data_IF_149620530503
#
_entry.id   IF_149620530503
#
_cell.length_a   1.000
_cell.length_b   1.000
_cell.length_c   1.000
_cell.angle_alpha   90.00
_cell.angle_beta   90.00
_cell.angle_gamma   90.00
#
_symmetry.space_group_name_H-M   'P 1'
#
loop_
_entity.id
_entity.type
_entity.pdbx_description
1 polymer ?
#
# COMPACT_ATOMS: atom_id res chain seq x y z
N UNK A 1 -23.68 -24.28 -8.75
CA UNK A 1 -22.57 -24.64 -8.70
C UNK A 1 -21.50 -24.78 -9.84
N UNK A 2 -20.71 -23.17 -10.37
CA UNK A 2 -20.54 -22.89 -11.21
C UNK A 2 -19.24 -24.04 -11.60
N UNK A 3 -19.15 -24.82 -12.92
CA UNK A 3 -17.93 -25.65 -13.24
C UNK A 3 -16.28 -24.59 -13.30
N UNK A 4 -16.35 -22.76 -13.09
CA UNK A 4 -15.24 -22.84 -12.51
C UNK A 4 -14.18 -22.79 -11.45
N UNK A 5 -15.17 -23.22 -10.05
CA UNK A 5 -14.50 -23.85 -8.81
C UNK A 5 -14.03 -24.79 -9.11
N UNK A 6 -14.83 -26.38 -9.96
CA UNK A 6 -14.23 -27.27 -9.31
C UNK A 6 -12.69 -27.23 -10.95
N UNK A 7 -12.76 -26.65 -11.99
CA UNK A 7 -11.29 -26.05 -12.57
C UNK A 7 -10.77 -26.01 -12.17
N UNK A 8 -10.46 -24.55 -11.38
CA UNK A 8 -9.63 -24.24 -10.67
C UNK A 8 -9.01 -25.05 -9.42
N UNK A 9 -10.04 -25.26 -8.59
CA UNK A 9 -9.00 -26.90 -7.53
C UNK A 9 -8.36 -27.80 -8.45
N UNK A 10 -8.59 -28.04 -9.98
CA UNK A 10 -7.87 -29.18 -10.23
C UNK A 10 -6.27 -28.45 -10.82
N UNK A 11 -6.96 -27.20 -11.28
CA UNK A 11 -5.52 -26.58 -11.78
C UNK A 11 -4.22 -25.87 -10.74
N UNK A 12 -4.93 -25.86 -9.26
CA UNK A 12 -4.49 -25.91 -8.37
C UNK A 12 -3.35 -26.84 -7.68
N UNK A 13 -4.13 -27.69 -7.76
CA UNK A 13 -3.65 -29.20 -7.57
C UNK A 13 -2.15 -29.91 -8.42
N UNK A 14 -2.95 -29.56 -9.73
CA UNK A 14 -1.61 -30.10 -10.67
C UNK A 14 -0.94 -29.30 -10.72
N UNK A 15 -0.87 -27.73 -10.61
CA UNK A 15 0.16 -26.77 -10.49
C UNK A 15 1.45 -26.90 -9.52
N UNK A 16 0.15 -27.55 -7.97
CA UNK A 16 1.35 -27.54 -6.97
C UNK A 16 2.50 -29.11 -7.26
N UNK A 17 1.62 -30.10 -8.00
CA UNK A 17 2.40 -31.41 -7.84
C UNK A 17 3.91 -31.21 -8.62
N UNK A 18 3.42 -30.38 -10.00
CA UNK A 18 4.61 -29.92 -10.81
C UNK A 18 5.53 -29.25 -10.25
N UNK A 19 5.56 -28.20 -9.01
CA UNK A 19 6.25 -27.27 -8.66
C UNK A 19 6.97 -27.88 -7.67
N UNK A 20 6.35 -28.79 -6.84
CA UNK A 20 6.70 -29.36 -5.26
C UNK A 20 7.72 -30.86 -5.73
N UNK A 21 6.82 -31.44 -6.51
CA UNK A 21 6.71 -32.81 -7.30
C UNK A 21 6.31 -34.16 -5.68
N UNK A 22 5.34 -33.24 -5.48
CA UNK A 22 4.21 -33.55 -4.04
C UNK A 22 3.18 -34.21 -4.94
N UNK A 23 2.30 -35.18 -4.99
CA UNK A 23 0.90 -35.55 -4.59
C UNK A 23 -0.02 -35.08 -3.97
N UNK A 24 -0.51 -33.83 -4.27
CA UNK A 24 -1.44 -33.70 -3.37
C UNK A 24 -3.26 -34.25 -2.73
N UNK A 25 -3.10 -35.44 -4.08
CA UNK A 25 -3.97 -36.59 -3.41
C UNK A 25 -3.67 -37.67 -2.21
N UNK A 26 -2.24 -37.69 -1.63
CA UNK A 26 -1.86 -38.54 -0.89
C UNK A 26 -1.42 -37.72 -0.02
N UNK A 27 -0.75 -36.68 -0.20
CA UNK A 27 -0.02 -36.11 1.08
C UNK A 27 -0.59 -34.40 1.09
N UNK A 28 -1.19 -33.74 2.27
CA UNK A 28 -1.65 -32.53 2.14
C UNK A 28 -0.55 -31.49 1.61
N UNK A 29 -0.96 -30.35 0.83
CA UNK A 29 -0.13 -29.08 0.65
C UNK A 29 0.23 -28.50 1.34
N UNK A 30 1.17 -28.44 2.12
CA UNK A 30 1.77 -27.48 2.53
C UNK A 30 1.30 -26.01 1.98
N UNK A 31 0.41 -25.23 3.19
CA UNK A 31 0.03 -23.72 3.50
C UNK A 31 0.48 -23.07 4.13
N UNK A 32 0.93 -21.46 3.72
CA UNK A 32 1.46 -20.44 4.56
C UNK A 32 0.45 -19.29 4.41
N UNK A 33 0.58 -18.37 5.34
CA UNK A 33 -0.18 -16.96 5.55
C UNK A 33 0.70 -16.33 4.40
N UNK A 34 0.06 -15.47 3.44
CA UNK A 34 0.61 -14.67 2.71
C UNK A 34 0.14 -13.23 2.42
N UNK A 35 0.43 -11.98 2.25
CA UNK A 35 0.29 -11.06 1.86
C UNK A 35 -0.42 -10.99 0.08
N UNK A 36 -1.53 -10.79 -0.20
CA UNK A 36 -2.26 -10.78 -1.31
C UNK A 36 -2.58 -9.63 -1.86
N UNK A 37 -3.28 -8.58 -0.99
CA UNK A 37 -4.16 -8.04 -0.90
C UNK A 37 -3.46 -6.28 -0.27
N UNK A 38 -2.92 -5.35 -0.52
CA UNK A 38 -3.09 -4.05 0.14
C UNK A 38 -4.67 -3.42 -0.04
N UNK A 39 -5.17 -2.92 1.22
CA UNK A 39 -6.26 -2.37 1.37
C UNK A 39 -5.24 -0.96 2.14
N UNK A 40 -6.33 0.42 1.51
CA UNK A 40 -5.65 1.47 1.54
C UNK A 40 -4.98 1.95 -0.20
N UNK A 41 -4.55 2.89 -0.12
CA UNK A 41 -3.91 3.51 -0.79
C UNK A 41 -3.72 5.15 -1.31
N UNK A 42 -3.67 5.10 -2.65
CA UNK A 42 -3.70 7.14 -3.09
C UNK A 42 -5.30 7.32 -2.35
N UNK A 43 -5.43 8.71 -1.75
CA UNK A 43 -7.15 9.29 -1.97
C UNK A 43 -7.09 9.60 -2.76
N UNK A 44 -8.61 9.55 -3.47
CA UNK A 44 -9.31 10.21 -4.76
C UNK A 44 -10.18 10.30 -4.73
N UNK A 45 -10.77 11.50 -4.96
CA UNK A 45 -12.00 11.70 -5.23
C UNK A 45 -13.63 10.48 -5.59
N UNK A 46 -14.56 11.06 -6.02
CA UNK A 46 -15.44 9.85 -6.52
C UNK A 46 -15.48 10.10 -8.25
N UNK A 47 -14.53 10.69 -8.42
CA UNK A 47 -14.27 10.88 -10.12
C UNK A 47 -12.67 9.99 -9.70
N UNK A 48 -12.15 9.69 -9.30
CA UNK A 48 -10.66 8.84 -9.14
C UNK A 48 -9.82 9.72 -8.98
N UNK A 49 -9.74 11.13 -8.83
CA UNK A 49 -8.67 12.02 -9.33
C UNK A 49 -8.24 12.30 -7.47
N UNK A 50 -6.28 11.94 -8.16
CA UNK A 50 -6.00 12.91 -6.84
C UNK A 50 -6.05 14.20 -6.43
N UNK A 51 -5.09 14.66 -5.30
CA UNK A 51 -5.26 15.91 -4.95
C UNK A 51 -4.22 16.87 -5.99
N UNK A 52 -3.50 15.98 -6.94
CA UNK A 52 -3.14 16.02 -7.73
C UNK A 52 -3.83 16.39 -8.94
N UNK A 53 -4.34 17.88 -9.86
CA UNK A 53 -5.50 18.03 -10.91
C UNK A 53 -4.92 17.28 -12.53
N UNK A 54 -5.67 16.41 -12.56
CA UNK A 54 -5.77 15.61 -14.04
C UNK A 54 -4.64 14.03 -13.58
N UNK A 55 -4.20 13.67 -12.28
CA UNK A 55 -4.09 12.73 -11.78
C UNK A 55 -4.97 11.65 -11.37
N UNK A 56 -5.33 10.52 -11.67
CA UNK A 56 -6.33 9.76 -11.27
C UNK A 56 -5.52 8.36 -10.90
N UNK A 57 -6.07 7.81 -9.73
CA UNK A 57 -5.79 6.75 -9.82
C UNK A 57 -7.03 5.71 -9.63
N UNK A 58 -6.19 4.29 -9.97
CA UNK A 58 -7.60 3.57 -10.31
C UNK A 58 -7.58 2.24 -9.61
N UNK A 59 -8.16 1.01 -9.58
CA UNK A 59 -7.97 -0.11 -9.03
C UNK A 59 -7.38 0.16 -7.42
N UNK A 60 -6.42 -1.18 -7.42
CA UNK A 60 -5.81 -1.34 -5.94
C UNK A 60 -5.07 0.25 -5.22
N UNK A 61 -4.41 0.46 -6.26
CA UNK A 61 -3.36 1.53 -6.09
C UNK A 61 -4.40 2.63 -5.14
N UNK A 62 -5.45 2.99 -5.51
CA UNK A 62 -5.86 3.86 -4.70
C UNK A 62 -6.72 3.47 -3.62
N UNK A 63 -7.27 4.54 -1.99
CA UNK A 63 -7.72 3.83 -0.94
C UNK A 63 -9.05 3.07 -1.03
N UNK A 64 -9.83 2.80 -2.33
CA UNK A 64 -10.91 2.18 -2.37
C UNK A 64 -12.01 2.20 -1.27
N UNK A 65 -13.08 1.51 -1.60
CA UNK A 65 -13.79 1.62 -0.92
C UNK A 65 -14.74 0.17 0.06
N UNK A 66 -13.35 -0.54 0.16
CA UNK A 66 -13.42 -1.50 0.53
C UNK A 66 -13.56 -1.87 2.10
N UNK A 67 -13.19 -0.45 2.54
CA UNK A 67 -12.93 -0.37 4.36
C UNK A 67 -12.02 -1.13 5.48
N UNK A 68 -12.10 -1.53 5.91
CA UNK A 68 -11.20 -2.19 6.81
C UNK A 68 -10.91 -3.73 6.75
N UNK A 69 -11.77 -3.98 5.94
CA UNK A 69 -11.59 -5.84 5.31
C UNK A 69 -12.14 -5.62 4.14
N UNK A 70 -11.74 -6.24 2.70
CA UNK A 70 -12.33 -6.82 1.73
C UNK A 70 -13.20 -7.61 1.55
N UNK A 71 -13.97 -7.98 0.82
CA UNK A 71 -14.70 -9.12 0.53
C UNK A 71 -14.17 -9.55 -0.85
N UNK A 72 -14.66 -11.27 -0.80
CA UNK A 72 -13.87 -11.76 -1.73
C UNK A 72 -14.14 -11.54 -2.82
N UNK A 73 -13.20 -11.67 -4.25
CA UNK A 73 -13.40 -11.12 -5.57
C UNK A 73 -14.38 -9.75 -5.51
N UNK A 74 -14.18 -8.38 -4.91
CA UNK A 74 -14.54 -7.22 -4.73
C UNK A 74 -13.64 -6.68 -5.10
N UNK A 75 -12.27 -7.24 -5.20
CA UNK A 75 -10.66 -6.11 -5.78
C UNK A 75 -11.18 -6.05 -6.91
N UNK A 76 -10.99 -7.14 -8.01
CA UNK A 76 -11.37 -6.85 -9.69
C UNK A 76 -12.87 -6.30 -10.39
N UNK A 77 -13.97 -6.47 -9.04
CA UNK A 77 -14.89 -5.54 -9.05
C UNK A 77 -14.85 -4.36 -9.25
N UNK A 78 -13.89 -3.77 -7.96
CA UNK A 78 -13.57 -2.58 -8.33
C UNK A 78 -13.10 -1.56 -9.36
N UNK A 79 -11.48 -2.26 -9.80
CA UNK A 79 -10.65 -2.09 -10.70
C UNK A 79 -11.74 -2.30 -12.11
N UNK A 80 -12.54 -2.92 -12.39
CA UNK A 80 -13.44 -3.24 -13.64
C UNK A 80 -14.17 -1.88 -13.93
N UNK A 81 -15.15 -1.50 -12.26
CA UNK A 81 -16.14 -0.60 -12.09
C UNK A 81 -15.35 0.72 -12.47
N UNK A 82 -14.17 0.94 -11.53
CA UNK A 82 -13.01 2.51 -11.92
C UNK A 82 -12.56 2.58 -13.44
N UNK A 83 -12.34 1.22 -14.11
CA UNK A 83 -11.78 1.88 -15.56
C UNK A 83 -13.30 1.83 -16.46
N UNK A 84 -14.12 0.79 -16.38
CA UNK A 84 -15.42 1.07 -17.47
C UNK A 84 -16.32 1.90 -17.14
N UNK A 85 -16.45 2.46 -15.99
CA UNK A 85 -17.52 3.38 -15.15
C UNK A 85 -17.77 4.73 -15.10
N UNK A 86 -16.40 4.50 -14.50
CA UNK A 86 -16.03 5.74 -13.59
C UNK A 86 -15.08 6.26 -14.61
N UNK A 87 -13.83 6.16 -15.22
CA UNK A 87 -12.80 6.82 -15.97
C UNK A 87 -13.09 7.96 -16.95
N UNK A 88 -13.92 6.73 -17.92
CA UNK A 88 -14.24 7.40 -19.17
C UNK A 88 -15.08 8.74 -18.83
N UNK A 89 -15.96 8.77 -18.18
CA UNK A 89 -17.15 10.16 -17.92
C UNK A 89 -15.78 10.86 -16.98
N UNK A 90 -14.85 10.60 -16.38
CA UNK A 90 -13.88 11.82 -15.78
C UNK A 90 -13.06 12.32 -16.80
N UNK A 91 -12.10 11.22 -17.61
CA UNK A 91 -11.56 11.81 -17.95
C UNK A 91 -12.51 12.98 -19.48
N UNK A 92 -13.07 12.38 -19.64
CA UNK A 92 -14.28 13.44 -20.75
C UNK A 92 -14.57 14.94 -20.26
N UNK A 93 -14.71 14.56 -18.69
CA UNK A 93 -15.28 15.95 -18.10
C UNK A 93 -13.94 16.66 -17.74
N UNK A 94 -12.32 16.21 -17.33
CA UNK A 94 -11.46 17.06 -16.79
C UNK A 94 -11.12 17.58 -18.45
N UNK A 95 -11.24 16.86 -19.55
CA UNK A 95 -10.57 17.15 -20.80
C UNK A 95 -11.25 17.96 -21.62
N UNK A 96 -12.86 18.14 -21.20
CA UNK A 96 -13.28 19.72 -21.66
C UNK A 96 -13.49 21.08 -21.31
N UNK A 97 -12.48 21.03 -19.96
CA UNK A 97 -12.41 22.30 -19.08
C UNK A 97 -10.66 22.44 -19.95
N UNK A 98 -10.07 21.51 -20.19
CA UNK A 98 -8.84 21.94 -20.70
C UNK A 98 -8.62 22.15 -22.24
N UNK A 99 -9.39 21.63 -23.04
CA UNK A 99 -9.92 21.84 -24.39
C UNK A 99 -8.99 23.41 -24.92
N UNK A 100 -9.36 24.36 -24.56
CA UNK A 100 -9.28 26.16 -24.75
C UNK A 100 -8.02 26.14 -24.25
N UNK A 101 -7.25 25.60 -23.51
CA UNK A 101 -6.22 26.49 -22.67
C UNK A 101 -4.99 25.74 -23.43
N UNK A 102 -3.99 26.64 -23.44
CA UNK A 102 -2.54 26.53 -23.49
C UNK A 102 -2.12 25.89 -23.58
N UNK A 103 -1.71 24.37 -24.54
CA UNK A 103 -0.83 23.55 -24.59
C UNK A 103 0.51 23.81 -23.70
N UNK A 104 0.81 23.01 -22.57
CA UNK A 104 1.80 22.58 -22.61
C UNK A 104 2.86 21.83 -23.00
N UNK A 105 4.23 22.38 -23.41
CA UNK A 105 4.97 22.20 -23.96
C UNK A 105 6.49 21.30 -23.27
N UNK A 106 6.69 20.24 -23.89
CA UNK A 106 8.35 19.68 -22.96
C UNK A 106 9.30 21.12 -23.00
N UNK A 107 9.56 22.20 -23.57
CA UNK A 107 10.49 22.93 -23.33
C UNK A 107 9.56 23.58 -21.64
N UNK A 108 8.76 23.58 -21.41
CA UNK A 108 8.46 24.14 -19.93
C UNK A 108 8.80 24.06 -18.94
N UNK A 109 9.47 25.03 -17.74
CA UNK A 109 11.10 24.53 -16.81
C UNK A 109 10.39 23.79 -15.99
N UNK A 110 9.41 23.53 -15.72
CA UNK A 110 8.73 22.36 -14.85
C UNK A 110 9.26 20.85 -15.49
N UNK A 111 9.12 20.95 -16.04
CA UNK A 111 9.86 19.48 -17.25
C UNK A 111 11.07 19.42 -16.94
N UNK A 112 12.25 20.84 -16.92
CA UNK A 112 13.38 20.13 -16.79
C UNK A 112 13.58 20.23 -15.24
N UNK A 113 13.00 21.00 -14.41
CA UNK A 113 12.98 20.55 -13.03
C UNK A 113 12.65 19.35 -12.65
N UNK A 114 11.70 18.86 -13.32
CA UNK A 114 11.21 17.52 -12.86
C UNK A 114 12.66 16.38 -12.66
N UNK A 115 13.21 16.66 -14.47
CA UNK A 115 13.95 15.87 -14.69
C UNK A 115 15.52 15.62 -14.19
N UNK A 116 15.64 17.09 -13.55
CA UNK A 116 17.30 17.50 -12.81
C UNK A 116 16.31 16.73 -11.74
N UNK A 117 15.48 16.71 -10.91
CA UNK A 117 14.93 16.41 -9.69
C UNK A 117 15.55 14.85 -9.94
N UNK A 118 14.64 14.06 -10.93
CA UNK A 118 15.00 12.33 -10.49
C UNK A 118 16.09 12.01 -10.78
N UNK A 119 17.26 12.38 -12.02
CA UNK A 119 18.37 13.02 -12.21
C UNK A 119 19.31 13.12 -11.01
N UNK A 120 18.90 13.50 -9.96
CA UNK A 120 19.70 13.87 -8.81
C UNK A 120 18.93 12.73 -7.64
N UNK A 121 18.29 12.59 -7.95
CA UNK A 121 17.70 10.90 -6.69
C UNK A 121 18.70 9.96 -7.24
N UNK A 122 18.33 9.75 -8.82
CA UNK A 122 19.60 8.40 -9.45
C UNK A 122 20.92 8.63 -8.91
N UNK A 123 21.22 9.92 -9.27
CA UNK A 123 23.24 9.56 -9.10
C UNK A 123 22.93 9.75 -7.28
N UNK A 124 22.29 9.90 -6.30
CA UNK A 124 22.28 10.22 -5.06
C UNK A 124 22.61 8.62 -4.63
N UNK A 125 21.88 7.77 -5.58
CA UNK A 125 22.43 6.03 -5.41
C UNK A 125 23.34 5.64 -5.51
N UNK A 126 24.06 6.17 -6.94
CA UNK A 126 24.86 5.37 -7.59
C UNK A 126 26.01 5.93 -7.27
N UNK A 127 26.22 7.27 -6.59
CA UNK A 127 27.29 7.50 -5.68
C UNK A 127 27.68 7.46 -4.66
N UNK A 128 26.67 7.11 -4.08
CA UNK A 128 27.00 6.83 -2.35
C UNK A 128 27.60 5.47 -2.70
N UNK A 129 28.69 5.72 -1.41
CA UNK A 129 29.99 4.39 -1.14
C UNK A 129 29.54 3.89 -0.03
N UNK A 130 28.18 2.99 -0.54
CA UNK A 130 27.81 2.45 1.13
C UNK A 130 28.50 1.41 1.14
N UNK A 131 28.26 0.72 2.36
CA UNK A 131 28.36 -0.96 2.27
C UNK A 131 27.24 -1.68 2.32
N UNK A 132 25.90 -1.36 2.65
CA UNK A 132 25.17 -2.26 2.56
C UNK A 132 23.97 -2.52 1.43
N UNK A 133 23.75 -3.99 0.96
CA UNK A 133 23.25 -4.05 -0.16
C UNK A 133 21.67 -3.77 -0.22
N UNK A 134 20.86 -3.23 -1.28
CA UNK A 134 19.73 -2.79 -1.13
C UNK A 134 18.72 -4.15 -0.59
N UNK A 135 18.98 -5.21 -0.83
CA UNK A 135 18.20 -6.54 -0.42
C UNK A 135 18.32 -6.69 1.34
N UNK A 136 19.64 -6.61 1.90
CA UNK A 136 19.95 -6.73 3.20
C UNK A 136 19.28 -5.25 3.89
N UNK A 137 18.85 -4.20 3.72
CA UNK A 137 17.78 -3.65 3.69
C UNK A 137 16.34 -3.39 4.14
N UNK A 138 16.21 -4.23 2.28
CA UNK A 138 14.73 -4.39 2.41
C UNK A 138 14.29 -5.50 3.67
N UNK A 139 15.46 -6.64 3.85
CA UNK A 139 15.08 -7.45 4.62
C UNK A 139 14.99 -7.21 6.54
N UNK A 140 15.69 -6.15 6.29
CA UNK A 140 15.47 -5.61 7.85
C UNK A 140 14.07 -4.36 8.14
N UNK A 141 13.51 -3.63 6.81
CA UNK A 141 12.39 -3.39 6.71
C UNK A 141 11.92 -4.46 6.65
N UNK A 142 11.48 -4.94 6.36
CA UNK A 142 10.70 -6.34 6.19
C UNK A 142 10.73 -6.81 7.74
N UNK A 143 11.69 -7.17 8.43
CA UNK A 143 11.80 -7.42 9.88
C UNK A 143 11.13 -6.39 10.78
N UNK A 144 11.25 -5.39 10.19
CA UNK A 144 10.36 -4.31 11.70
C UNK A 144 8.96 -4.42 11.17
N UNK A 145 8.65 -4.39 10.17
CA UNK A 145 7.17 -4.73 9.60
C UNK A 145 6.70 -5.88 10.35
N UNK A 146 7.07 -6.96 10.35
CA UNK A 146 7.11 -8.39 10.50
C UNK A 146 6.62 -8.50 11.72
N UNK A 147 7.51 -8.16 12.67
CA UNK A 147 7.70 -7.82 13.99
C UNK A 147 6.64 -7.71 14.88
N UNK A 148 6.58 -5.66 14.31
CA UNK A 148 6.03 -4.82 15.08
C UNK A 148 4.29 -4.29 14.47
N UNK A 149 4.43 -4.91 13.15
CA UNK A 149 3.09 -3.82 11.98
C UNK A 149 2.53 -5.42 11.63
N UNK A 150 2.76 -6.60 12.50
CA UNK A 150 1.92 -7.83 11.75
C UNK A 150 0.20 -8.11 11.97
N UNK A 151 0.28 -9.17 11.93
CA UNK A 151 -1.57 -9.28 12.35
C UNK A 151 -1.85 -9.06 13.56
N UNK A 152 -0.99 -9.26 14.46
CA UNK A 152 -0.85 -8.59 15.98
C UNK A 152 -0.49 -7.75 16.59
N UNK A 153 -0.90 -6.60 16.63
CA UNK A 153 -0.08 -5.16 16.60
C UNK A 153 -0.29 -4.67 18.54
N UNK A 154 0.68 -4.24 19.13
CA UNK A 154 0.26 -3.41 19.95
C UNK A 154 1.04 -2.13 20.49
N UNK A 155 0.34 -1.20 21.36
CA UNK A 155 1.24 0.62 21.42
C UNK A 155 2.60 0.40 21.49
N UNK A 156 3.31 -0.29 22.23
CA UNK A 156 4.58 -0.62 22.64
C UNK A 156 5.66 -1.30 21.60
N UNK A 157 5.05 -2.15 20.53
CA UNK A 157 5.68 -2.39 19.80
C UNK A 157 5.63 -1.41 18.43
N UNK A 158 4.72 -1.16 18.15
CA UNK A 158 4.24 0.37 17.43
C UNK A 158 5.22 1.15 17.42
N UNK A 159 5.28 2.01 18.62
CA UNK A 159 6.47 3.35 18.98
C UNK A 159 7.59 2.61 18.39
N UNK A 160 8.02 1.36 19.25
CA UNK A 160 9.60 0.93 18.59
C UNK A 160 9.85 0.66 17.15
N UNK A 161 9.15 0.18 16.60
CA UNK A 161 9.18 0.15 15.17
C UNK A 161 8.88 1.63 14.53
N UNK A 162 8.37 2.42 14.55
CA UNK A 162 8.67 3.69 14.35
C UNK A 162 10.01 4.76 14.65
N UNK A 163 10.26 4.46 15.74
CA UNK A 163 12.02 4.67 15.56
C UNK A 163 13.23 3.78 15.34
N UNK A 164 13.10 2.28 14.69
CA UNK A 164 13.71 1.45 13.75
C UNK A 164 13.77 1.58 12.38
N UNK A 165 12.20 2.46 11.89
CA UNK A 165 12.24 2.60 10.78
C UNK A 165 12.80 3.99 10.33
N UNK A 166 12.71 4.51 10.93
CA UNK A 166 13.52 6.03 11.39
C UNK A 166 14.99 5.93 11.13
N UNK A 167 15.40 5.30 12.02
CA UNK A 167 16.92 4.98 11.79
C UNK A 167 17.37 3.70 10.89
N UNK A 168 16.93 3.05 10.04
CA UNK A 168 16.89 2.66 8.84
C UNK A 168 16.89 3.49 7.53
N UNK A 169 16.32 4.65 7.66
CA UNK A 169 15.65 5.41 6.48
C UNK A 169 16.62 6.19 6.75
N UNK A 170 17.36 7.02 7.39
CA UNK A 170 18.98 7.24 7.68
C UNK A 170 20.12 6.57 7.31
N UNK A 171 19.83 5.30 7.67
CA UNK A 171 20.90 4.49 7.03
C UNK A 171 21.17 3.63 5.90
N UNK A 172 19.73 3.69 5.15
CA UNK A 172 19.15 3.62 3.21
C UNK A 172 20.32 4.36 2.63
N UNK A 173 19.74 6.01 3.45
CA UNK A 173 19.99 7.22 2.19
C UNK A 173 22.02 7.23 3.13
N UNK A 174 22.34 6.63 4.01
CA UNK A 174 23.41 7.29 3.96
C UNK A 174 24.82 5.68 3.62
N UNK A 175 24.34 4.76 3.87
CA UNK A 175 25.05 3.59 3.79
C UNK A 175 24.55 2.48 2.51
N UNK A 176 23.48 2.95 1.95
CA UNK A 176 22.91 2.00 0.62
C UNK A 176 24.51 1.78 -0.37
N UNK A 177 24.51 0.25 -1.25
CA UNK A 177 25.34 0.55 -2.09
C UNK A 177 24.57 -0.14 -3.47
N UNK A 178 24.74 0.72 -4.24
CA UNK A 178 23.83 0.34 -5.43
C UNK A 178 25.15 0.14 -7.08
N UNK A 179 25.19 -1.00 -7.00
CA UNK A 179 26.52 -1.19 -8.30
C UNK A 179 25.95 -1.06 -9.75
N UNK A 180 26.71 -0.61 -10.33
CA UNK A 180 26.46 -0.22 -11.83
C UNK A 180 26.47 1.04 -12.42
N UNK A 181 25.14 1.33 -13.40
CA UNK A 181 25.35 2.57 -14.07
C UNK A 181 23.63 3.14 -14.62
N UNK A 182 23.61 4.54 -14.33
CA UNK A 182 22.15 4.78 -15.23
C UNK A 182 22.07 4.61 -16.53
N UNK A 183 23.14 4.79 -17.45
CA UNK A 183 22.80 4.67 -18.70
C UNK A 183 22.49 3.04 -19.10
N UNK A 184 22.19 2.27 -18.25
CA UNK A 184 22.28 0.59 -18.62
C UNK A 184 20.89 -0.12 -17.85
N UNK A 185 20.36 -0.74 -18.37
CA UNK A 185 19.60 -2.05 -17.37
C UNK A 185 20.04 -2.15 -15.81
N UNK A 186 19.60 -1.67 -14.94
CA UNK A 186 20.32 -1.65 -13.71
C UNK A 186 19.22 -1.97 -12.60
N UNK A 187 19.03 -3.00 -12.69
CA UNK A 187 18.09 -3.76 -11.73
C UNK A 187 18.19 -3.63 -9.68
N UNK A 188 19.23 -3.65 -9.60
CA UNK A 188 19.87 -2.85 -8.21
C UNK A 188 19.41 -1.96 -7.82
N UNK A 189 19.60 -0.43 -9.14
CA UNK A 189 18.76 0.85 -8.83
C UNK A 189 17.54 0.45 -9.20
N UNK A 190 17.06 0.13 -9.59
CA UNK A 190 15.10 -0.45 -9.65
C UNK A 190 14.73 -0.71 -8.38
N UNK A 191 15.14 -2.06 -7.64
CA UNK A 191 15.06 -2.00 -6.28
C UNK A 191 15.38 -1.15 -5.31
N UNK A 192 16.38 -0.33 -5.32
CA UNK A 192 17.16 1.02 -4.65
C UNK A 192 15.65 1.82 -4.04
N UNK A 193 15.20 2.24 -5.44
CA UNK A 193 14.19 3.12 -5.77
C UNK A 193 12.74 2.87 -4.89
N UNK A 194 12.29 1.21 -5.28
CA UNK A 194 11.43 0.84 -4.54
C UNK A 194 11.47 0.71 -3.24
N UNK A 195 12.51 0.23 -2.81
CA UNK A 195 12.89 0.03 -0.85
C UNK A 195 12.96 1.68 -0.76
N UNK A 196 13.18 2.80 -1.04
CA UNK A 196 12.68 3.83 0.05
C UNK A 196 11.88 4.36 -0.65
N UNK A 197 10.85 3.43 -1.40
CA UNK A 197 9.27 4.15 -1.25
C UNK A 197 8.93 3.01 -0.16
N UNK A 198 9.12 1.63 -0.02
CA UNK A 198 8.51 1.41 0.44
C UNK A 198 8.89 1.38 2.44
N UNK A 199 10.20 2.06 2.85
CA UNK A 199 10.46 2.49 3.83
C UNK A 199 9.14 3.99 4.32
N UNK A 200 8.83 4.57 3.36
CA UNK A 200 8.04 5.73 3.42
C UNK A 200 6.45 5.20 3.80
N UNK A 201 6.26 4.00 3.01
CA UNK A 201 5.15 3.18 3.52
C UNK A 201 4.67 2.83 4.55
N UNK A 202 5.99 1.66 4.82
CA UNK A 202 6.26 1.31 5.60
C UNK A 202 5.91 2.50 7.26
N UNK A 203 6.83 3.61 7.42
CA UNK A 203 6.34 4.61 8.00
C UNK A 203 4.99 5.26 8.79
N UNK A 204 4.08 4.81 7.62
CA UNK A 204 2.98 5.72 7.24
C UNK A 204 1.78 4.41 7.93
N UNK A 205 2.10 3.19 7.50
CA UNK A 205 1.48 2.37 7.81
C UNK A 205 1.48 1.72 9.65
N UNK A 206 2.84 2.19 9.86
CA UNK A 206 2.90 2.29 11.49
C UNK A 206 2.58 3.49 12.40
N UNK A 207 2.25 4.14 11.82
CA UNK A 207 1.52 5.90 12.07
C UNK A 207 0.23 5.68 11.92
N UNK A 208 -0.35 4.94 11.37
CA UNK A 208 -1.99 4.74 10.92
C UNK A 208 -2.39 4.07 12.01
N UNK A 209 -1.36 2.51 12.27
CA UNK A 209 -2.08 1.54 13.07
C UNK A 209 -1.94 2.21 14.38
N UNK A 210 -1.11 3.45 14.75
CA UNK A 210 -0.50 3.69 16.34
C UNK A 210 -1.50 4.59 16.47
N UNK A 211 -1.97 5.63 15.77
CA UNK A 211 -3.27 6.62 15.76
C UNK A 211 -4.30 6.05 16.12
N UNK A 212 -4.63 4.89 15.58
CA UNK A 212 -5.81 3.95 15.62
C UNK A 212 -6.19 2.96 16.46
N UNK A 213 -6.56 3.38 17.65
CA UNK A 213 -7.03 2.92 19.32
C UNK A 213 -8.61 2.06 18.76
N UNK A 214 -8.87 1.09 17.70
CA UNK A 214 -9.28 0.21 17.71
C UNK A 214 -9.20 -1.22 17.11
N UNK A 215 -9.90 -2.44 17.24
CA UNK A 215 -9.47 -3.46 16.31
C UNK A 215 -10.47 -3.91 15.27
N UNK A 216 -10.58 -3.51 14.06
CA UNK A 216 -11.52 -3.20 12.72
C UNK A 216 -10.48 -4.11 11.54
N UNK A 217 -11.40 -4.91 11.09
CA UNK A 217 -10.53 -5.87 9.57
C UNK A 217 -9.55 -6.50 10.03
N UNK A 218 -8.66 -5.75 9.25
CA UNK A 218 -7.12 -6.36 9.47
C UNK A 218 -6.55 -5.95 9.91
N UNK A 219 -7.04 -4.64 11.04
CA UNK A 219 -6.30 -4.00 11.80
C UNK A 219 -6.32 -4.58 13.23
N UNK A 220 -5.51 -5.43 13.88
CA UNK A 220 -5.76 -5.81 15.06
C UNK A 220 -4.90 -5.50 16.17
N UNK A 221 -5.49 -4.62 17.34
CA UNK A 221 -4.75 -4.25 18.26
C UNK A 221 -5.07 -4.80 19.75
N UNK A 222 -4.11 -5.43 20.32
CA UNK A 222 -3.73 -6.64 21.13
C UNK A 222 -4.86 -5.95 22.86
N UNK A 223 -4.52 -4.28 22.83
CA UNK A 223 -5.72 -3.78 23.99
C UNK A 223 -7.09 -3.62 23.30
N UNK A 224 -7.19 -3.81 22.65
CA UNK A 224 -8.15 -3.58 21.83
C UNK A 224 -8.93 -4.43 21.53
N UNK A 225 -9.27 -5.64 22.69
CA UNK A 225 -10.14 -6.90 22.20
C UNK A 225 -11.34 -6.99 23.48
N UNK A 226 -12.49 -7.96 22.58
CA UNK A 226 -13.70 -8.47 24.14
C UNK A 226 -13.07 -9.58 24.91
N UNK A 227 -13.34 -9.76 26.21
CA UNK A 227 -12.60 -10.50 27.29
C UNK A 227 -12.80 -12.18 26.36
N UNK A 228 -13.31 -12.12 25.48
CA UNK A 228 -13.35 -13.76 24.79
C UNK A 228 -12.08 -13.69 23.36
N UNK A 229 -11.01 -12.50 23.65
CA UNK A 229 -10.32 -12.57 22.35
C UNK A 229 -10.75 -11.85 20.69
N UNK A 230 -12.49 -11.60 20.71
CA UNK A 230 -12.62 -11.09 19.64
C UNK A 230 -12.19 -8.94 19.63
N UNK A 231 -12.41 -8.74 18.16
CA UNK A 231 -11.66 -7.56 17.93
C UNK A 231 -12.80 -6.79 18.57
N UNK A 232 -12.23 -5.74 18.88
CA UNK A 232 -13.23 -4.36 19.99
C UNK A 232 -12.90 -2.92 18.74
N UNK A 233 -14.11 -2.92 17.99
CA UNK A 233 -14.42 -1.69 17.18
C UNK A 233 -14.40 -0.38 18.10
N UNK A 234 -14.55 0.54 17.54
CA UNK A 234 -14.87 1.68 17.92
C UNK A 234 -15.55 2.91 17.51
N UNK A 235 -16.56 2.05 16.91
CA UNK A 235 -17.27 3.19 15.81
C UNK A 235 -17.85 4.35 15.64
N UNK A 236 -17.74 4.91 17.33
CA UNK A 236 -18.27 6.18 17.68
C UNK A 236 -17.09 7.28 17.24
N UNK A 237 -16.02 6.98 17.48
CA UNK A 237 -14.38 7.71 17.44
C UNK A 237 -13.49 7.08 16.06
N UNK A 238 -13.83 5.92 16.07
CA UNK A 238 -13.00 5.94 14.54
C UNK A 238 -13.69 5.60 13.17
N UNK A 239 -15.20 5.89 13.14
CA UNK A 239 -15.83 5.77 11.81
C UNK A 239 -15.59 6.66 10.78
N UNK A 240 -14.13 6.44 10.29
CA UNK A 240 -13.85 7.53 9.04
C UNK A 240 -12.43 6.82 8.64
N UNK A 241 -12.21 7.90 7.32
CA UNK A 241 -11.17 7.28 6.34
C UNK A 241 -9.79 7.86 6.89
N UNK A 242 -8.62 7.69 7.88
CA UNK A 242 -7.56 8.34 7.74
C UNK A 242 -6.60 8.75 6.60
N UNK A 243 -6.29 9.65 5.92
CA UNK A 243 -5.90 10.53 5.03
C UNK A 243 -4.20 10.86 5.19
N UNK A 244 -3.15 10.52 5.08
CA UNK A 244 -1.74 10.94 5.47
C UNK A 244 -1.23 11.76 4.52
N UNK A 245 -1.43 12.93 4.80
CA UNK A 245 -0.58 14.53 3.93
C UNK A 245 0.82 14.14 4.26
N UNK A 246 1.57 14.02 2.68
CA UNK A 246 2.94 14.24 2.36
C UNK A 246 3.39 15.57 2.34
N UNK A 247 4.35 15.81 3.27
CA UNK A 247 4.84 17.42 3.25
C UNK A 247 5.91 17.86 3.31
N UNK A 248 6.39 16.36 2.64
CA UNK A 248 8.09 16.58 2.01
C UNK A 248 8.89 15.61 3.21
N UNK A 249 9.98 15.17 2.81
CA UNK A 249 11.07 14.57 3.36
C UNK A 249 11.49 15.10 4.72
N UNK A 250 11.66 16.43 4.73
CA UNK A 250 11.80 17.06 6.14
C UNK A 250 10.90 17.24 7.48
N UNK A 251 9.27 17.15 6.89
CA UNK A 251 8.37 17.21 7.99
C UNK A 251 7.39 16.12 8.26
N UNK A 252 6.99 16.17 9.45
CA UNK A 252 6.32 15.10 9.68
C UNK A 252 4.55 15.13 9.01
N UNK A 253 4.60 13.76 8.19
CA UNK A 253 2.76 14.03 7.56
C UNK A 253 1.91 14.19 8.50
N UNK A 254 0.75 14.73 7.73
CA UNK A 254 -0.52 15.34 8.43
C UNK A 254 -1.54 14.75 8.09
N UNK A 255 -2.18 13.71 9.13
CA UNK A 255 -3.31 13.03 9.24
C UNK A 255 -4.82 14.29 9.09
N UNK A 256 -5.55 14.22 7.94
CA UNK A 256 -6.79 13.68 7.88
C UNK A 256 -7.68 12.99 7.92
N UNK A 257 -8.71 13.00 8.43
CA UNK A 257 -10.10 12.25 8.89
C UNK A 257 -11.19 12.64 7.55
N UNK A 258 -11.45 11.75 7.01
CA UNK A 258 -12.93 11.81 6.26
C UNK A 258 -13.82 11.25 6.91
N UNK A 259 -14.94 11.32 7.24
CA UNK A 259 -16.03 11.10 8.30
C UNK A 259 -17.24 9.72 7.60
N UNK A 260 -16.84 8.69 7.56
CA UNK A 260 -17.85 7.75 7.01
C UNK A 260 -19.40 8.15 7.11
N UNK A 261 -20.46 8.10 6.03
CA UNK A 261 -21.57 8.39 6.43
C UNK A 261 -22.65 7.29 5.58
N UNK A 262 -23.38 6.63 6.13
CA UNK A 262 -23.97 5.32 5.70
C UNK A 262 -25.41 5.77 5.90
N UNK A 263 -26.19 6.30 4.85
CA UNK A 263 -27.67 6.44 3.94
C UNK A 263 -28.79 5.54 4.45
N UNK A 264 -28.08 4.13 4.14
CA UNK A 264 -28.80 3.11 4.20
C UNK A 264 -28.92 1.88 4.78
N UNK A 265 -27.75 1.88 5.55
CA UNK A 265 -26.63 0.77 6.87
C UNK A 265 -26.53 1.15 7.99
N UNK A 266 -26.90 0.49 8.56
CA UNK A 266 -26.24 0.87 10.37
C UNK A 266 -24.98 0.05 10.32
N UNK A 267 -24.12 0.89 11.00
CA UNK A 267 -23.02 -0.08 11.07
C UNK A 267 -23.13 -1.13 11.91
N UNK A 268 -23.08 -2.60 12.11
CA UNK A 268 -23.04 -3.48 13.30
C UNK A 268 -21.80 -4.44 13.40
N UNK A 269 -21.55 -4.77 14.68
CA UNK A 269 -20.27 -5.35 15.01
C UNK A 269 -20.73 -7.00 14.77
N UNK A 270 -19.77 -7.67 14.33
CA UNK A 270 -19.73 -9.05 14.09
C UNK A 270 -18.99 -9.83 15.05
N UNK A 271 -19.99 -10.87 15.54
CA UNK A 271 -19.46 -11.90 16.31
C UNK A 271 -19.07 -13.33 15.93
N UNK A 272 -18.24 -14.05 16.12
CA UNK A 272 -17.88 -15.01 15.73
C UNK A 272 -18.46 -16.72 16.60
N UNK A 273 -19.49 -16.19 17.77
CA UNK A 273 -19.78 -16.99 18.36
C UNK A 273 -21.57 -17.00 17.71
#
# INVERSE_FOLDING_TARGET
MSCSLVGSEMCIRDRYAKITDENPYKTPMRIYPAVHYTMGGLWVDYNLMTTIPGLFAIGECNFSDHGANRLGASALMQGLADGYFVLPYTIGTYLSNEINKDKVTNNDSAFKDAEKEVSNKIDSYLTNDGKRTVESLHKDLGQIMWNHCGMSRNKKDLSKALNEIKELKNTFWSDVKVPGKKDTLNAELEKADRVADFIELGDLMIRDALDRNESCGAHFREEYQTDDGEAMRDDKNFSYVSTWENKGDKAEPILHKEELLFDTVTPTQRSYK
#
